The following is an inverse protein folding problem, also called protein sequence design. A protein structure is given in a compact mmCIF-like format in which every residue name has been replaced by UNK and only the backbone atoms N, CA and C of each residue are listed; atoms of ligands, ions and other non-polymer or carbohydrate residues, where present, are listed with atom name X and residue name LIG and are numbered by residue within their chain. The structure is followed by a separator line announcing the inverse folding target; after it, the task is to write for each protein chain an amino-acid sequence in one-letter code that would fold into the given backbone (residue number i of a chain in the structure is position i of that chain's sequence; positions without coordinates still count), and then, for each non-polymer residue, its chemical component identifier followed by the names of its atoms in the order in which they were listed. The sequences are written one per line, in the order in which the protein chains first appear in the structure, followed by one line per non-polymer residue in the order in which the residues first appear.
data_IF_995513636488
#
_entry.id   IF_995513636488
#
_cell.length_a   1.000
_cell.length_b   1.000
_cell.length_c   1.000
_cell.angle_alpha   90.00
_cell.angle_beta   90.00
_cell.angle_gamma   90.00
#
_symmetry.space_group_name_H-M   'P 1'
#
loop_
_entity.id
_entity.type
_entity.pdbx_description
1 polymer ?
#
# COMPACT_ATOMS: atom_id res chain seq x y z
N UNK A 1 -45.49 -18.45 2.41
CA UNK A 1 -44.43 -19.58 1.33
C UNK A 1 -43.36 -18.04 0.93
N UNK A 2 -44.03 -17.09 -0.20
CA UNK A 2 -43.42 -16.01 -1.11
C UNK A 2 -42.75 -14.92 0.05
N UNK A 3 -43.44 -14.54 1.22
CA UNK A 3 -42.12 -13.76 2.20
C UNK A 3 -40.85 -14.64 2.48
N UNK A 4 -41.16 -15.50 2.76
CA UNK A 4 -39.42 -16.30 3.06
C UNK A 4 -38.56 -16.67 2.10
N UNK A 5 -38.93 -17.06 0.31
CA UNK A 5 -38.43 -16.78 -0.64
C UNK A 5 -37.70 -15.74 -1.04
N UNK A 6 -38.51 -14.55 -0.52
CA UNK A 6 -37.89 -13.25 -1.26
C UNK A 6 -37.08 -13.10 -0.20
N UNK A 7 -37.07 -13.26 1.37
CA UNK A 7 -35.86 -12.78 2.50
C UNK A 7 -34.50 -13.78 2.03
N UNK A 8 -35.04 -15.35 1.51
CA UNK A 8 -33.48 -15.67 1.17
C UNK A 8 -33.16 -15.12 0.01
N UNK A 9 -33.61 -14.81 -0.70
CA UNK A 9 -33.04 -14.41 -2.42
C UNK A 9 -32.32 -12.59 -2.20
N UNK A 10 -32.90 -11.74 -1.23
CA UNK A 10 -32.63 -10.99 -0.62
C UNK A 10 -31.30 -10.96 0.28
N UNK A 11 -31.18 -12.10 0.81
CA UNK A 11 -29.94 -12.27 1.84
C UNK A 11 -28.86 -13.00 1.00
N UNK A 12 -29.13 -13.67 -0.11
CA UNK A 12 -28.58 -14.41 -1.09
C UNK A 12 -27.35 -12.95 -2.30
N UNK A 13 -28.75 -11.80 -2.34
CA UNK A 13 -27.79 -11.09 -3.27
C UNK A 13 -26.80 -9.94 -2.48
N UNK A 14 -27.11 -9.77 -0.80
CA UNK A 14 -26.52 -9.16 -0.10
C UNK A 14 -24.98 -9.70 0.22
N UNK A 15 -25.36 -10.99 0.07
CA UNK A 15 -23.74 -11.88 0.86
C UNK A 15 -23.54 -11.84 -0.82
N UNK A 16 -23.61 -12.06 -1.72
CA UNK A 16 -22.72 -12.09 -2.95
C UNK A 16 -22.16 -10.84 -3.47
N UNK A 17 -22.79 -9.64 -3.14
CA UNK A 17 -21.90 -8.28 -3.20
C UNK A 17 -20.76 -8.24 -2.31
N UNK A 18 -21.17 -8.64 -0.83
CA UNK A 18 -20.08 -8.47 0.28
C UNK A 18 -19.06 -9.52 -0.50
N UNK A 19 -19.22 -10.41 -0.53
CA UNK A 19 -18.38 -11.30 -1.17
C UNK A 19 -17.27 -10.47 -2.53
N UNK A 20 -17.94 -10.72 -3.30
CA UNK A 20 -17.04 -9.49 -4.49
C UNK A 20 -16.70 -8.50 -3.77
N UNK A 21 -16.64 -7.61 -2.81
CA UNK A 21 -16.03 -6.31 -2.64
C UNK A 21 -14.50 -7.29 -2.11
N UNK A 22 -15.52 -8.27 -0.79
CA UNK A 22 -14.04 -8.94 -0.05
C UNK A 22 -12.38 -8.96 -0.88
N UNK A 23 -13.43 -10.05 -2.17
CA UNK A 23 -12.37 -10.34 -3.21
C UNK A 23 -11.42 -9.23 -3.87
N UNK A 24 -12.35 -8.25 -4.10
CA UNK A 24 -11.28 -7.12 -4.50
C UNK A 24 -10.44 -6.33 -3.31
N UNK A 25 -10.96 -6.26 -2.31
CA UNK A 25 -9.94 -5.99 -0.46
C UNK A 25 -8.83 -7.18 -1.11
N UNK A 26 -8.93 -8.49 -0.93
CA UNK A 26 -8.32 -9.59 -1.21
C UNK A 26 -7.08 -9.13 -2.41
N UNK A 27 -7.37 -8.77 -3.44
CA UNK A 27 -6.50 -8.53 -4.71
C UNK A 27 -6.06 -7.05 -4.88
N UNK A 28 -5.97 -6.10 -3.65
CA UNK A 28 -5.53 -5.17 -3.50
C UNK A 28 -4.16 -5.28 -2.48
N UNK A 29 -4.81 -6.12 -1.39
CA UNK A 29 -3.63 -6.60 -0.54
C UNK A 29 -2.86 -7.84 -1.01
N UNK A 30 -2.85 -8.29 -2.64
CA UNK A 30 -1.92 -9.10 -2.92
C UNK A 30 -1.04 -7.93 -3.94
N UNK A 31 -1.87 -6.74 -4.50
CA UNK A 31 -0.71 -5.71 -4.91
C UNK A 31 0.27 -4.81 -3.96
N UNK A 32 -0.44 -5.07 -2.30
CA UNK A 32 0.46 -4.75 -1.39
C UNK A 32 1.70 -5.63 -1.23
N UNK A 33 1.03 -6.69 -1.23
CA UNK A 33 2.18 -7.78 -1.05
C UNK A 33 3.36 -7.94 -2.09
N UNK A 34 3.27 -7.83 -2.88
CA UNK A 34 4.30 -7.53 -4.36
C UNK A 34 4.94 -6.27 -4.02
N UNK A 35 4.29 -5.02 -4.02
CA UNK A 35 5.30 -4.17 -3.53
C UNK A 35 6.29 -3.82 -1.60
N UNK A 36 6.03 -5.05 -1.13
CA UNK A 36 6.63 -5.55 0.32
C UNK A 36 7.48 -6.46 -0.21
N UNK A 37 7.17 -7.38 -0.82
CA UNK A 37 8.44 -8.13 -1.50
C UNK A 37 9.68 -8.06 -2.18
N UNK A 38 9.28 -6.61 -2.97
CA UNK A 38 10.10 -5.23 -3.59
C UNK A 38 10.89 -5.09 -2.15
N UNK A 39 10.46 -4.11 -1.31
CA UNK A 39 11.14 -3.79 -0.43
C UNK A 39 11.87 -4.95 -0.28
N UNK A 40 11.65 -5.78 0.65
CA UNK A 40 12.47 -7.23 1.18
C UNK A 40 13.91 -6.99 0.11
N UNK A 41 13.34 -7.35 -1.10
CA UNK A 41 14.79 -7.47 -1.86
C UNK A 41 15.62 -6.01 -1.95
N UNK A 42 14.95 -4.80 -1.73
CA UNK A 42 15.99 -3.90 -1.74
C UNK A 42 16.55 -3.79 -0.01
N UNK A 43 16.05 -4.01 0.68
CA UNK A 43 16.44 -4.08 2.09
C UNK A 43 18.19 -5.48 2.17
N UNK A 44 17.49 -6.27 1.26
CA UNK A 44 18.89 -7.22 1.03
C UNK A 44 19.57 -7.26 0.22
N UNK A 45 19.32 -6.20 -0.71
CA UNK A 45 20.38 -5.83 -2.12
C UNK A 45 21.38 -4.68 -1.52
N UNK A 46 20.71 -3.83 0.02
CA UNK A 46 21.20 -2.82 0.20
C UNK A 46 22.77 -3.17 1.12
N UNK A 47 22.04 -4.36 2.31
CA UNK A 47 22.79 -4.98 3.05
C UNK A 47 23.98 -6.04 2.67
N UNK A 48 24.03 -6.12 0.91
CA UNK A 48 25.15 -6.67 0.17
C UNK A 48 25.83 -5.40 -0.01
N UNK A 49 25.38 -4.36 -0.02
CA UNK A 49 25.95 -3.30 -0.66
C UNK A 49 25.95 -3.01 -1.70
N UNK A 50 24.95 -3.72 -2.30
CA UNK A 50 24.05 -3.69 -4.15
C UNK A 50 23.05 -2.84 -4.11
N UNK A 51 23.17 -1.74 -4.83
CA UNK A 51 22.79 -0.46 -4.85
C UNK A 51 20.89 -1.10 -5.55
N UNK A 52 20.15 0.01 -5.00
CA UNK A 52 18.54 -0.24 -5.36
C UNK A 52 18.79 -0.83 -7.19
N UNK A 53 17.40 -2.20 -6.75
CA UNK A 53 17.25 -2.40 -8.72
C UNK A 53 16.58 -0.69 -9.28
N UNK A 54 16.06 -0.16 -8.10
CA UNK A 54 15.42 1.09 -8.78
C UNK A 54 15.75 2.34 -8.89
N UNK A 55 16.82 2.94 -9.43
CA UNK A 55 17.67 3.69 -9.69
C UNK A 55 17.09 5.24 -8.57
N UNK A 56 15.61 5.16 -8.88
CA UNK A 56 14.66 6.69 -8.36
C UNK A 56 14.33 6.03 -6.68
N UNK A 57 14.54 4.78 -6.76
CA UNK A 57 14.47 4.92 -5.10
C UNK A 57 15.95 4.00 -4.49
N UNK A 58 17.04 4.85 -4.86
CA UNK A 58 18.35 4.83 -4.04
C UNK A 58 18.46 5.77 -3.20
N UNK A 59 18.91 5.77 -1.72
CA UNK A 59 18.99 6.00 -1.04
C UNK A 59 20.50 7.36 -1.79
N UNK A 60 19.79 8.27 -1.54
CA UNK A 60 20.80 9.27 -2.86
C UNK A 60 20.41 10.69 -2.42
N UNK A 61 20.58 11.71 -2.24
CA UNK A 61 20.16 12.90 -2.05
C UNK A 61 18.99 13.61 -2.72
N UNK A 62 19.46 13.60 -3.92
CA UNK A 62 18.88 13.79 -5.05
C UNK A 62 17.62 12.78 -5.50
N UNK A 63 17.15 12.11 -5.18
CA UNK A 63 15.87 10.69 -5.31
C UNK A 63 14.94 10.90 -4.32
N UNK A 64 13.80 11.57 -4.46
CA UNK A 64 12.82 11.78 -4.34
C UNK A 64 11.38 10.55 -4.20
N UNK A 65 11.02 10.52 -3.28
CA UNK A 65 9.43 9.57 -2.87
C UNK A 65 8.98 9.65 -4.17
N UNK A 66 8.29 11.02 -4.43
CA UNK A 66 7.62 10.86 -5.59
C UNK A 66 8.17 10.17 -6.90
N UNK A 67 9.29 10.05 -7.11
CA UNK A 67 10.31 9.73 -7.92
C UNK A 67 10.12 8.27 -8.12
N UNK A 68 10.59 7.57 -7.19
CA UNK A 68 10.38 6.22 -6.48
C UNK A 68 8.94 5.46 -6.52
N UNK A 69 8.00 6.49 -6.16
CA UNK A 69 6.69 5.89 -6.94
C UNK A 69 6.56 5.86 -8.28
N UNK A 70 6.73 6.90 -8.89
CA UNK A 70 6.63 7.14 -10.40
C UNK A 70 7.56 5.95 -10.61
N UNK A 71 8.58 5.12 -10.73
CA UNK A 71 9.62 3.84 -10.77
C UNK A 71 8.70 2.60 -10.19
N UNK A 72 8.07 2.64 -8.99
CA UNK A 72 7.75 1.81 -8.80
C UNK A 72 6.48 1.10 -9.76
N UNK A 73 5.86 1.84 -10.22
CA UNK A 73 4.50 1.75 -11.07
C UNK A 73 5.47 1.95 -13.08
N UNK A 74 6.34 2.29 -12.92
CA UNK A 74 7.23 2.31 -14.43
C UNK A 74 7.62 0.64 -14.97
N UNK A 75 8.19 0.82 -16.30
CA UNK A 75 8.46 -0.82 -16.70
C UNK A 75 9.28 -1.67 -15.90
N UNK A 76 10.11 -0.79 -14.84
CA UNK A 76 10.90 -1.84 -14.19
C UNK A 76 10.40 -2.25 -12.99
N UNK A 77 9.26 -1.59 -12.15
CA UNK A 77 8.84 -1.29 -10.90
C UNK A 77 7.99 -2.71 -11.00
N UNK A 78 7.45 -3.09 -9.33
CA UNK A 78 7.37 -4.27 -9.00
C UNK A 78 5.80 -3.89 -9.19
N UNK A 79 5.37 -2.90 -9.77
CA UNK A 79 3.73 -2.59 -9.62
C UNK A 79 3.03 -2.34 -11.34
N UNK A 80 4.11 -2.74 -11.88
CA UNK A 80 4.01 -2.25 -13.82
C UNK A 80 2.68 -2.75 -13.95
N UNK A 81 1.92 -2.32 -14.58
CA UNK A 81 0.62 -3.02 -14.95
C UNK A 81 -0.22 -3.70 -14.32
N UNK A 82 -0.04 -3.70 -12.99
CA UNK A 82 -1.02 -3.73 -11.35
C UNK A 82 -2.34 -2.66 -12.10
N UNK A 83 -3.69 -3.09 -12.03
CA UNK A 83 -4.56 -2.40 -11.30
C UNK A 83 -5.14 -2.17 -10.09
N UNK A 84 -6.51 -1.10 -10.09
CA UNK A 84 -6.75 -1.38 -9.22
C UNK A 84 -7.92 -2.04 -8.91
N UNK A 85 -8.00 -3.01 -8.27
CA UNK A 85 -9.37 -3.96 -8.54
C UNK A 85 -10.89 -3.46 -8.06
N UNK A 86 -10.90 -2.17 -6.72
CA UNK A 86 -11.73 -1.61 -7.35
C UNK A 86 -12.37 -1.10 -8.64
N UNK A 87 -11.73 -0.06 -9.04
CA UNK A 87 -11.94 0.42 -10.33
C UNK A 87 -10.80 0.60 -11.31
N UNK A 88 -10.72 0.56 -12.32
CA UNK A 88 -9.29 0.36 -13.03
C UNK A 88 -8.29 1.92 -13.46
N UNK A 89 -9.64 3.05 -13.33
CA UNK A 89 -9.06 3.84 -13.63
C UNK A 89 -8.88 5.15 -11.86
N UNK A 90 -8.63 4.39 -10.95
CA UNK A 90 -8.02 4.94 -9.45
C UNK A 90 -6.39 4.33 -9.56
N UNK A 91 -5.53 5.17 -9.18
CA UNK A 91 -4.57 4.79 -8.83
C UNK A 91 -4.24 3.71 -7.96
N UNK A 92 -3.15 3.03 -8.15
CA UNK A 92 -2.44 1.77 -7.61
C UNK A 92 -2.07 2.40 -6.25
N UNK A 93 -1.29 3.51 -6.11
CA UNK A 93 -0.71 3.84 -5.14
C UNK A 93 -0.58 5.26 -5.08
N UNK A 94 -0.58 5.67 -3.49
CA UNK A 94 -0.90 7.17 -3.30
C UNK A 94 -0.82 7.28 -1.89
N UNK A 95 -1.05 8.60 -1.51
CA UNK A 95 -0.46 9.37 0.10
C UNK A 95 -1.20 8.83 1.31
N UNK A 96 -2.47 8.61 1.43
CA UNK A 96 -3.25 7.73 2.35
C UNK A 96 -4.51 7.28 1.99
N UNK A 97 -5.24 6.60 3.05
CA UNK A 97 -6.85 6.14 3.01
C UNK A 97 -7.11 7.09 3.24
N UNK A 98 -8.52 7.98 2.97
CA UNK A 98 -9.47 8.96 2.72
C UNK A 98 -10.74 8.32 3.41
N UNK A 99 -11.46 8.03 4.53
CA UNK A 99 -12.45 7.80 4.63
C UNK A 99 -13.74 8.66 4.11
N UNK A 100 -13.50 10.03 3.52
CA UNK A 100 -14.86 10.83 3.03
C UNK A 100 -14.30 11.01 1.39
N UNK A 101 -13.60 9.74 0.53
CA UNK A 101 -12.89 10.03 -0.35
C UNK A 101 -12.96 8.58 -1.31
N UNK A 102 -14.23 7.73 -1.39
CA UNK A 102 -14.14 6.24 -2.04
C UNK A 102 -13.38 6.49 -3.48
N UNK A 103 -12.51 7.33 -3.85
CA UNK A 103 -11.43 6.74 -5.15
C UNK A 103 -10.03 6.42 -4.70
N UNK A 104 -9.78 6.57 -2.90
CA UNK A 104 -9.04 5.88 -2.33
C UNK A 104 -8.76 4.18 -1.99
N UNK A 105 -9.98 3.74 -2.29
CA UNK A 105 -10.62 2.36 -2.53
C UNK A 105 -8.91 1.62 -2.97
N UNK A 106 -8.63 0.56 -2.98
CA UNK A 106 -7.68 -0.28 -3.45
C UNK A 106 -6.71 0.28 -3.85
N UNK A 107 -5.72 1.72 -3.19
CA UNK A 107 -4.91 1.84 -3.05
C UNK A 107 -3.96 1.54 -2.05
N UNK A 108 -2.82 1.36 -2.75
CA UNK A 108 -1.49 0.81 -2.00
C UNK A 108 -1.16 2.29 -0.81
N UNK A 109 -0.74 2.35 0.35
CA UNK A 109 0.12 3.32 1.05
C UNK A 109 1.52 2.81 1.53
N UNK A 110 2.40 3.66 1.40
CA UNK A 110 3.42 3.91 2.10
C UNK A 110 3.89 4.97 3.26
N UNK A 111 3.80 4.45 4.82
CA UNK A 111 3.64 5.76 5.21
C UNK A 111 5.45 5.19 6.19
N UNK A 112 5.84 6.49 6.39
CA UNK A 112 7.17 5.88 6.83
C UNK A 112 6.71 6.21 8.58
N UNK A 113 8.31 5.47 8.93
CA UNK A 113 7.77 5.14 10.97
C UNK A 113 8.89 6.71 11.23
N UNK A 114 8.61 7.23 12.29
CA UNK A 114 9.64 8.17 12.85
C UNK A 114 9.88 7.77 14.16
N UNK A 115 11.08 7.33 14.63
CA UNK A 115 11.20 6.55 16.16
C UNK A 115 10.90 8.03 17.01
N UNK A 116 10.54 7.36 17.96
CA UNK A 116 10.33 8.56 19.70
C UNK A 116 11.99 9.35 19.66
N UNK A 117 11.56 10.22 20.16
CA UNK A 117 12.62 11.02 20.55
C UNK A 117 13.22 10.47 22.11
N UNK A 118 14.84 10.55 22.30
CA UNK A 118 15.41 10.14 23.35
C UNK A 118 14.41 10.81 24.70
N UNK A 119 14.52 9.79 25.15
CA UNK A 119 13.85 10.04 25.97
C UNK A 119 12.05 9.58 26.45
N UNK A 120 11.91 9.55 25.56
CA UNK A 120 10.41 8.55 25.77
C UNK A 120 10.47 7.26 26.05
N UNK A 121 9.04 7.09 25.75
CA UNK A 121 8.99 5.17 25.82
C UNK A 121 9.44 4.98 24.39
N UNK A 122 10.12 3.73 24.26
CA UNK A 122 10.35 3.12 22.72
C UNK A 122 9.39 3.51 21.97
N UNK A 123 8.92 4.05 21.22
CA UNK A 123 7.40 3.81 20.01
C UNK A 123 7.78 4.48 18.72
N UNK A 124 7.37 3.60 17.91
CA UNK A 124 7.55 4.22 16.39
C UNK A 124 5.78 4.92 15.93
N UNK A 125 6.21 5.93 15.40
CA UNK A 125 4.90 6.75 14.61
C UNK A 125 4.87 6.59 13.39
N UNK A 126 3.49 5.79 12.97
CA UNK A 126 3.70 5.91 11.72
C UNK A 126 2.80 7.69 10.58
N UNK A 127 3.62 7.76 9.72
CA UNK A 127 2.47 8.69 8.86
C UNK A 127 2.79 9.01 7.22
N UNK A 128 1.75 9.68 6.66
CA UNK A 128 2.12 10.16 4.95
C UNK A 128 3.77 10.51 4.88
N UNK A 129 4.03 9.52 4.05
CA UNK A 129 5.69 9.99 3.28
C UNK A 129 5.19 11.26 2.63
N UNK A 130 5.89 12.27 2.41
CA UNK A 130 5.83 13.08 1.10
C UNK A 130 6.66 13.27 0.75
N UNK A 131 6.12 13.87 -0.77
CA UNK A 131 6.84 13.57 -2.16
C UNK A 131 8.26 13.97 -2.16
N UNK A 132 8.84 14.62 -1.39
CA UNK A 132 9.93 15.09 -1.45
C UNK A 132 10.79 14.59 -0.36
N UNK A 133 10.55 13.69 -0.01
CA UNK A 133 11.47 12.86 1.31
C UNK A 133 12.11 11.34 0.25
N UNK A 134 12.83 11.35 1.20
CA UNK A 134 14.26 10.37 0.79
C UNK A 134 13.49 8.43 1.19
N UNK A 135 14.05 7.78 0.56
CA UNK A 135 14.30 6.52 0.85
C UNK A 135 15.33 6.47 1.66
N UNK A 136 15.73 6.47 3.23
CA UNK A 136 17.51 6.41 2.88
C UNK A 136 17.33 4.41 4.15
N UNK A 137 18.60 4.55 4.27
CA UNK A 137 18.69 2.96 4.65
C UNK A 137 18.46 3.04 6.46
N UNK A 138 17.96 1.43 7.02
CA UNK A 138 17.10 1.44 8.58
C UNK A 138 15.92 2.47 8.26
N UNK A 139 15.08 2.66 7.49
CA UNK A 139 13.69 3.87 7.49
C UNK A 139 12.94 2.90 7.77
N UNK A 140 12.19 3.03 8.63
CA UNK A 140 10.58 2.10 9.08
C UNK A 140 9.60 2.35 8.24
N UNK A 141 9.07 1.49 7.72
CA UNK A 141 8.32 1.52 6.41
C UNK A 141 6.68 0.88 7.14
N UNK A 142 5.62 1.61 7.13
CA UNK A 142 4.42 0.50 6.94
C UNK A 142 3.30 1.00 5.15
N UNK A 143 3.30 -0.44 5.10
CA UNK A 143 2.94 -0.44 3.97
C UNK A 143 1.62 -1.21 4.38
N UNK A 144 0.27 -0.29 3.79
CA UNK A 144 -1.14 -0.49 3.75
C UNK A 144 -1.95 -0.58 2.71
N UNK A 145 -3.18 -0.93 3.31
CA UNK A 145 -4.09 -0.81 1.85
C UNK A 145 -5.34 -0.29 1.95
N UNK A 146 -6.37 0.35 1.10
CA UNK A 146 -7.44 1.11 1.49
C UNK A 146 -8.92 0.04 1.09
N UNK A 147 -9.31 -0.19 2.01
CA UNK A 147 -10.30 -1.22 1.88
C UNK A 147 -11.55 -0.89 1.02
N UNK A 148 -12.83 -1.37 0.69
CA UNK A 148 -13.76 -0.59 -0.13
C UNK A 148 -15.12 0.53 0.73
N UNK A 149 -14.18 0.58 1.75
CA UNK A 149 -14.78 1.78 2.98
C UNK A 149 -13.54 2.47 2.86
N UNK A 150 -12.30 2.81 2.07
CA UNK A 150 -11.37 3.40 2.17
C UNK A 150 -10.73 3.31 3.86
N UNK A 151 -10.51 2.34 4.26
CA UNK A 151 -10.23 1.88 6.15
C UNK A 151 -8.48 1.73 5.17
N UNK A 152 -8.06 2.07 6.02
CA UNK A 152 -6.47 1.60 5.90
C UNK A 152 -6.12 0.04 7.18
N UNK A 153 -6.09 -0.92 6.09
CA UNK A 153 -5.66 -2.30 6.31
C UNK A 153 -4.35 -2.32 6.22
N UNK A 154 -3.59 -2.40 7.89
CA UNK A 154 -2.28 -3.07 7.20
C UNK A 154 -1.82 -4.07 6.84
N UNK A 155 -0.64 -4.16 6.00
CA UNK A 155 -0.05 -5.39 5.03
C UNK A 155 1.21 -5.40 5.85
N UNK A 156 1.96 -4.96 5.81
CA UNK A 156 3.25 -5.35 6.27
C UNK A 156 4.31 -4.21 7.08
N UNK A 157 5.00 -4.00 8.06
CA UNK A 157 5.97 -3.18 7.90
C UNK A 157 7.46 -3.61 7.56
N UNK A 158 8.26 -3.03 7.11
CA UNK A 158 9.55 -3.36 6.35
C UNK A 158 10.79 -2.10 7.09
N UNK A 159 11.77 -2.35 7.42
CA UNK A 159 12.78 -1.88 7.33
C UNK A 159 13.86 -1.55 6.36
N UNK A 160 14.42 -0.39 5.67
CA UNK A 160 15.32 -0.79 4.69
C UNK A 160 17.11 -0.66 5.25
#
# INVERSE_FOLDING_TARGET
MLCLLAALVAVGLIGHLAYQEGVKTEAAKANAAQLKDWFDQLEAATAKGLGSPLEDCADDAEKTWENCQNALLGEKGPLRGVKNPFDAALPVLGPKCDRADLNTRGLVVVEKGTPAPPGAPPAVSFGVMENGEKLTKDLPLRIMVCDKGSYALKVAEVKL
#
